data_IF_950485593531
#
_entry.id   IF_950485593531
#
_cell.length_a   1.000
_cell.length_b   1.000
_cell.length_c   1.000
_cell.angle_alpha   90.00
_cell.angle_beta   90.00
_cell.angle_gamma   90.00
#
_symmetry.space_group_name_H-M   'P 1'
#
loop_
_entity.id
_entity.type
_entity.pdbx_description
1 polymer ?
#
# COMPACT_ATOMS: atom_id res chain seq x y z
N UNK A 1 9.64 32.15 -10.04
CA UNK A 1 9.53 31.74 -11.36
C UNK A 1 7.89 31.61 -11.05
N UNK A 2 6.32 31.77 -11.93
CA UNK A 2 5.69 32.06 -12.07
C UNK A 2 4.93 30.92 -12.96
N UNK A 3 4.06 30.49 -12.31
CA UNK A 3 3.20 29.32 -13.01
C UNK A 3 2.06 29.77 -14.03
N UNK A 4 1.89 29.33 -15.01
CA UNK A 4 0.44 29.73 -15.58
C UNK A 4 -0.54 29.00 -14.81
N UNK A 5 -1.90 29.88 -15.18
CA UNK A 5 -3.03 28.68 -14.29
C UNK A 5 -3.82 27.37 -15.17
N UNK A 6 -2.85 27.14 -16.45
CA UNK A 6 -3.25 25.77 -16.87
C UNK A 6 -2.04 24.98 -16.04
N UNK A 7 -0.81 25.21 -16.44
CA UNK A 7 0.16 24.59 -15.76
C UNK A 7 -0.13 24.19 -13.90
N UNK A 8 -0.82 25.09 -13.09
CA UNK A 8 -1.11 24.80 -12.07
C UNK A 8 -2.00 23.92 -12.27
N UNK A 9 -3.11 24.16 -12.90
CA UNK A 9 -4.53 23.36 -12.50
C UNK A 9 -4.25 21.84 -12.79
N UNK A 10 -2.83 21.55 -13.91
CA UNK A 10 -2.52 20.29 -14.15
C UNK A 10 -1.83 20.00 -13.22
N UNK A 11 -1.06 20.53 -12.67
CA UNK A 11 -0.59 19.78 -11.58
C UNK A 11 -1.29 19.61 -10.11
N UNK A 12 -2.30 20.24 -10.11
CA UNK A 12 -3.27 19.92 -8.96
C UNK A 12 -4.25 18.51 -9.38
N UNK A 13 -4.62 18.14 -11.26
CA UNK A 13 -4.62 17.49 -11.18
C UNK A 13 -4.13 15.95 -11.09
N UNK A 14 -2.83 16.47 -11.45
CA UNK A 14 -1.87 15.04 -11.33
C UNK A 14 -1.94 14.62 -9.92
N UNK A 15 -1.54 15.14 -8.68
CA UNK A 15 -1.86 15.22 -7.25
C UNK A 15 -3.00 14.40 -6.93
N UNK A 16 -4.25 15.37 -7.47
CA UNK A 16 -5.59 14.50 -6.83
C UNK A 16 -5.62 13.27 -7.52
N UNK A 17 -5.32 12.50 -8.67
CA UNK A 17 -5.29 11.28 -9.48
C UNK A 17 -4.16 10.34 -8.52
N UNK A 18 -3.51 10.90 -8.00
CA UNK A 18 -2.40 10.12 -7.16
C UNK A 18 -3.11 8.94 -6.72
N UNK A 19 -3.05 7.59 -7.03
CA UNK A 19 -3.46 6.34 -6.19
C UNK A 19 -2.55 5.67 -5.47
N UNK A 20 -3.40 5.06 -4.55
CA UNK A 20 -2.08 5.00 -3.15
C UNK A 20 -2.65 3.41 -2.51
N UNK A 21 -2.39 2.23 -2.39
CA UNK A 21 -2.70 1.01 -2.20
C UNK A 21 -1.98 1.00 -0.89
N UNK A 22 -2.67 0.51 0.43
CA UNK A 22 -1.90 -0.10 1.22
C UNK A 22 -2.02 -1.83 1.56
N UNK A 23 -1.40 -2.50 1.87
CA UNK A 23 -1.74 -3.98 1.80
C UNK A 23 -0.73 -4.40 3.05
N UNK A 24 -2.18 -4.49 4.26
CA UNK A 24 -1.75 -4.89 5.57
C UNK A 24 -2.25 -6.19 5.58
N UNK A 25 -1.25 -7.09 6.05
CA UNK A 25 -1.78 -8.55 6.10
C UNK A 25 -1.04 -9.28 7.20
N UNK A 26 -0.28 -8.59 7.89
CA UNK A 26 0.60 -8.96 9.05
C UNK A 26 -0.45 -9.26 10.75
N UNK A 27 -1.29 -8.50 10.43
CA UNK A 27 -2.41 -8.59 11.37
C UNK A 27 -3.41 -9.54 11.45
N UNK A 28 -4.58 -10.05 12.11
CA UNK A 28 -5.51 -10.72 12.34
C UNK A 28 -6.20 -10.90 11.05
N UNK A 29 -6.25 -9.44 10.06
CA UNK A 29 -7.29 -9.98 8.97
C UNK A 29 -6.33 -9.65 7.46
N UNK A 30 -6.57 -9.67 6.65
CA UNK A 30 -5.53 -8.81 5.19
C UNK A 30 -6.61 -7.57 5.09
N UNK A 31 -5.78 -6.41 5.73
CA UNK A 31 -6.61 -5.23 5.30
C UNK A 31 -5.80 -4.46 3.78
N UNK A 32 -6.75 -3.95 3.22
CA UNK A 32 -6.80 -3.27 1.96
C UNK A 32 -6.91 -1.23 2.37
N UNK A 33 -6.33 -0.65 1.59
CA UNK A 33 -7.08 0.78 1.56
C UNK A 33 -6.42 1.02 0.34
N UNK A 34 -7.43 1.79 -0.57
CA UNK A 34 -7.29 2.39 -1.55
C UNK A 34 -7.47 3.90 -1.64
N UNK A 35 -6.59 5.25 -1.66
CA UNK A 35 -6.38 6.47 -1.59
C UNK A 35 -6.11 6.87 -3.36
N UNK A 36 -7.55 7.38 -3.42
CA UNK A 36 -7.35 8.40 -4.81
C UNK A 36 -8.21 10.03 -4.19
N UNK A 37 -7.28 10.79 -4.21
CA UNK A 37 -7.26 12.04 -3.53
C UNK A 37 -8.08 12.36 -2.38
N UNK A 38 -9.12 12.41 -1.96
CA UNK A 38 -9.60 12.61 -1.18
C UNK A 38 -10.05 11.51 -0.55
N UNK A 39 -10.60 10.53 -1.63
CA UNK A 39 -11.17 9.18 -1.08
C UNK A 39 -10.19 8.30 -1.07
N UNK A 40 -11.00 7.61 0.19
CA UNK A 40 -10.45 6.63 1.11
C UNK A 40 -11.23 5.12 1.13
N UNK A 41 -10.64 4.15 0.24
CA UNK A 41 -11.58 2.70 0.61
C UNK A 41 -11.05 1.95 1.29
N UNK A 42 -11.43 1.31 2.19
CA UNK A 42 -10.96 0.30 3.00
C UNK A 42 -11.95 -1.16 2.91
N UNK A 43 -11.23 -2.32 2.72
CA UNK A 43 -12.01 -3.48 2.77
C UNK A 43 -11.08 -4.46 3.62
N UNK A 44 -11.46 -5.88 4.38
CA UNK A 44 -10.61 -6.77 4.72
C UNK A 44 -11.10 -8.35 4.53
N UNK A 45 -10.39 -9.16 4.55
CA UNK A 45 -11.02 -10.24 3.86
C UNK A 45 -10.15 -10.81 5.27
N UNK A 46 -10.53 -12.48 5.52
CA UNK A 46 -9.98 -13.60 6.75
C UNK A 46 -8.47 -13.88 5.96
N UNK A 47 -7.55 -14.36 7.26
CA UNK A 47 -6.62 -14.60 7.18
C UNK A 47 -6.88 -16.16 6.78
N UNK A 48 -6.17 -16.69 6.06
CA UNK A 48 -6.48 -18.01 5.19
C UNK A 48 -5.49 -17.92 4.26
N UNK A 49 -5.38 -19.33 4.47
CA UNK A 49 -4.01 -19.89 2.90
C UNK A 49 -5.05 -19.65 1.86
N UNK A 50 -6.23 -20.20 1.32
CA UNK A 50 -6.88 -19.28 0.48
C UNK A 50 -6.75 -17.68 -0.14
N UNK A 51 -7.24 -17.32 1.30
CA UNK A 51 -6.85 -15.95 0.44
C UNK A 51 -5.41 -15.27 0.81
N UNK A 52 -4.37 -15.72 0.96
CA UNK A 52 -2.67 -15.52 1.23
C UNK A 52 -2.62 -15.85 -0.04
N UNK A 53 -2.77 -17.02 -1.54
CA UNK A 53 -2.78 -17.69 -2.32
C UNK A 53 -2.97 -17.25 -3.38
N UNK A 54 -4.73 -16.26 -3.09
CA UNK A 54 -5.50 -15.39 -4.31
C UNK A 54 -5.25 -13.61 -3.44
N UNK A 55 -4.06 -13.69 -2.78
CA UNK A 55 -3.93 -11.83 -2.77
C UNK A 55 -4.39 -10.98 -4.02
N UNK A 56 -3.30 -11.40 -4.83
CA UNK A 56 -3.01 -10.76 -6.42
C UNK A 56 -5.03 -9.96 -6.72
N UNK A 57 -5.46 -11.66 -6.94
CA UNK A 57 -7.06 -11.37 -6.75
C UNK A 57 -7.62 -10.39 -6.12
N UNK A 58 -8.02 -10.75 -5.22
CA UNK A 58 -8.25 -9.75 -3.61
C UNK A 58 -8.01 -8.51 -4.02
N UNK A 59 -6.93 -8.26 -4.17
CA UNK A 59 -6.61 -6.57 -4.45
C UNK A 59 -7.26 -6.21 -5.98
N UNK A 60 -7.27 -6.79 -7.06
CA UNK A 60 -7.52 -6.42 -8.12
C UNK A 60 -9.26 -6.66 -8.11
N UNK A 61 -9.81 -7.40 -7.73
CA UNK A 61 -11.00 -7.50 -6.95
C UNK A 61 -11.22 -5.92 -6.43
N UNK A 62 -11.11 -5.50 -5.67
CA UNK A 62 -10.70 -4.53 -4.52
C UNK A 62 -10.56 -3.24 -5.31
N UNK A 63 -9.88 -3.21 -6.35
CA UNK A 63 -9.85 -1.68 -6.78
C UNK A 63 -10.54 -2.12 -8.05
N UNK A 64 -11.08 -2.67 -8.63
CA UNK A 64 -12.62 -2.51 -9.73
C UNK A 64 -13.41 -2.17 -8.82
N UNK A 65 -13.72 -2.93 -7.44
CA UNK A 65 -14.88 -2.17 -7.35
C UNK A 65 -14.63 -0.24 -6.60
N UNK A 66 -13.85 -0.32 -6.89
CA UNK A 66 -13.59 1.33 -6.26
C UNK A 66 -13.41 1.97 -7.90
N UNK A 67 -13.83 1.15 -8.77
CA UNK A 67 -13.63 2.00 -10.21
C UNK A 67 -12.28 2.09 -10.69
N UNK A 68 -11.17 1.52 -10.27
CA UNK A 68 -9.86 1.74 -10.16
C UNK A 68 -9.28 0.26 -10.76
N UNK A 69 -8.02 0.19 -11.02
CA UNK A 69 -7.46 -0.79 -11.74
C UNK A 69 -5.82 -0.95 -11.27
N UNK A 70 -5.15 -2.21 -11.40
CA UNK A 70 -4.05 -2.29 -10.89
C UNK A 70 -3.05 -1.02 -11.83
N UNK A 71 -3.21 -1.18 -12.86
CA UNK A 71 -2.37 0.02 -13.80
C UNK A 71 -2.49 1.29 -13.88
N UNK A 72 -3.12 1.88 -12.47
CA UNK A 72 -3.70 3.26 -12.47
C UNK A 72 -2.95 3.50 -10.82
N UNK A 73 -2.42 2.16 -10.03
CA UNK A 73 -1.96 2.56 -8.97
C UNK A 73 -0.46 3.04 -9.50
N UNK A 74 -0.45 4.04 -8.38
CA UNK A 74 1.20 4.56 -8.44
C UNK A 74 2.50 4.51 -7.82
N UNK A 75 2.08 3.72 -6.36
CA UNK A 75 2.71 3.23 -4.67
C UNK A 75 2.32 2.50 -3.96
N UNK A 76 2.73 1.54 -3.66
CA UNK A 76 1.79 0.53 -2.80
C UNK A 76 2.67 0.47 -1.68
N UNK A 77 2.18 0.46 -0.26
CA UNK A 77 2.50 0.59 1.10
C UNK A 77 2.34 -0.60 1.70
N UNK A 78 2.99 -1.54 1.98
CA UNK A 78 3.27 -2.96 2.73
C UNK A 78 3.63 -3.27 4.01
N UNK A 79 2.80 -3.82 4.69
CA UNK A 79 3.18 -3.89 6.14
C UNK A 79 4.05 -4.76 6.04
N UNK A 80 5.67 -4.90 6.41
CA UNK A 80 6.38 -5.88 6.94
C UNK A 80 6.60 -6.73 8.07
N UNK A 81 6.12 -6.55 9.06
CA UNK A 81 6.04 -7.05 10.32
C UNK A 81 5.90 -5.74 11.31
N UNK A 82 6.18 -6.36 12.62
CA UNK A 82 5.98 -7.76 12.96
C UNK A 82 4.80 -8.33 12.84
N UNK A 83 4.39 -9.89 12.59
CA UNK A 83 3.03 -10.28 12.83
C UNK A 83 2.98 -11.79 12.35
N UNK A 84 1.73 -11.87 11.30
CA UNK A 84 1.62 -12.98 10.79
C UNK A 84 2.51 -13.32 9.78
N UNK A 85 3.26 -14.58 9.83
CA UNK A 85 4.42 -15.26 8.80
C UNK A 85 3.90 -14.91 7.56
N UNK A 86 2.91 -16.15 7.40
CA UNK A 86 2.64 -15.85 6.05
C UNK A 86 1.61 -14.69 5.88
N UNK A 87 0.79 -13.84 6.00
CA UNK A 87 0.46 -12.71 5.28
C UNK A 87 1.72 -11.93 5.33
N UNK A 88 2.69 -11.82 6.08
CA UNK A 88 3.96 -10.61 5.51
C UNK A 88 4.87 -11.34 4.16
N UNK A 89 4.90 -12.64 4.50
CA UNK A 89 5.41 -13.43 3.69
C UNK A 89 4.68 -13.13 1.65
N UNK A 90 3.67 -13.43 2.06
CA UNK A 90 2.28 -13.51 1.04
C UNK A 90 2.27 -11.98 0.22
N UNK A 91 1.92 -11.21 1.35
CA UNK A 91 1.60 -10.09 0.87
C UNK A 91 3.25 -9.37 0.06
N UNK A 92 4.32 -9.22 0.66
CA UNK A 92 5.56 -9.32 0.16
C UNK A 92 6.25 -9.39 -1.26
N UNK A 93 5.97 -10.46 -0.86
CA UNK A 93 5.77 -11.99 -2.48
C UNK A 93 5.03 -10.97 -3.63
N UNK A 94 3.88 -10.82 -3.37
CA UNK A 94 2.69 -10.12 -3.84
C UNK A 94 3.50 -8.80 -4.56
N UNK A 95 3.67 -7.77 -3.98
CA UNK A 95 3.95 -6.66 -4.36
C UNK A 95 5.56 -6.45 -4.97
N UNK A 96 6.48 -7.38 -4.76
CA UNK A 96 7.70 -7.72 -5.55
C UNK A 96 7.24 -8.54 -7.02
N UNK A 97 6.13 -9.16 -7.20
CA UNK A 97 5.65 -9.67 -8.44
C UNK A 97 5.00 -8.22 -9.19
N UNK A 98 4.45 -7.30 -8.35
CA UNK A 98 4.08 -6.24 -9.15
C UNK A 98 4.78 -5.41 -9.61
N UNK A 99 5.98 -5.18 -8.31
CA UNK A 99 7.07 -4.40 -8.85
C UNK A 99 8.00 -4.53 -10.79
N UNK A 100 7.99 -5.88 -9.97
CA UNK A 100 8.86 -7.12 -11.55
C UNK A 100 7.52 -6.86 -12.95
N UNK A 101 6.30 -6.75 -12.88
CA UNK A 101 5.42 -7.06 -13.81
C UNK A 101 5.20 -5.90 -14.73
N UNK A 102 4.34 -4.96 -13.21
CA UNK A 102 4.02 -3.75 -13.77
C UNK A 102 4.59 -1.94 -13.33
N UNK A 103 6.00 -2.50 -12.82
CA UNK A 103 7.06 -1.44 -12.69
C UNK A 103 6.29 -0.70 -11.40
N UNK A 104 5.73 -0.84 -10.33
CA UNK A 104 4.73 -0.13 -9.70
C UNK A 104 5.66 0.18 -8.13
N UNK A 105 6.10 1.07 -8.07
CA UNK A 105 6.89 1.14 -6.88
C UNK A 105 6.48 0.49 -5.09
N UNK A 106 7.16 0.49 -4.15
CA UNK A 106 6.36 -0.12 -3.00
C UNK A 106 7.65 0.42 -1.69
N UNK A 107 7.03 0.54 -0.15
CA UNK A 107 7.68 0.85 0.68
C UNK A 107 7.34 -0.22 1.68
N UNK A 108 7.94 -1.04 2.04
CA UNK A 108 7.89 -1.61 3.26
C UNK A 108 7.35 -0.84 4.21
N UNK A 109 6.85 -1.00 5.01
CA UNK A 109 6.96 -0.37 6.81
C UNK A 109 6.33 -0.93 7.89
N UNK A 110 6.81 -0.75 8.79
CA UNK A 110 6.36 -1.00 10.39
C UNK A 110 6.17 -0.13 11.33
N UNK A 111 4.73 -0.60 12.17
CA UNK A 111 4.80 0.74 12.62
C UNK A 111 6.13 1.19 13.95
N UNK A 112 6.76 0.46 13.72
CA UNK A 112 8.20 0.77 14.82
C UNK A 112 8.96 1.82 13.77
N UNK A 113 8.62 1.89 12.74
CA UNK A 113 9.38 2.54 11.91
C UNK A 113 9.38 4.07 12.48
N UNK A 114 7.84 4.23 12.52
CA UNK A 114 7.53 5.36 13.06
C UNK A 114 7.45 5.71 14.60
N UNK A 115 8.18 4.91 15.13
CA UNK A 115 8.10 5.29 16.77
C UNK A 115 7.26 5.00 17.52
N UNK A 116 6.26 4.17 17.09
CA UNK A 116 5.06 3.50 17.23
C UNK A 116 4.90 2.63 17.93
N UNK A 117 4.14 2.58 18.92
CA UNK A 117 3.70 0.94 19.16
C UNK A 117 2.23 0.13 19.06
N UNK A 118 1.63 1.31 18.46
CA UNK A 118 0.36 1.00 18.13
C UNK A 118 -0.38 0.90 16.93
N UNK A 119 -1.13 0.23 16.51
CA UNK A 119 -1.46 0.17 15.05
C UNK A 119 -1.90 1.69 14.20
N UNK A 120 -1.30 1.91 13.41
CA UNK A 120 -1.13 3.07 13.08
C UNK A 120 -2.66 3.34 11.87
N UNK A 121 -3.67 4.30 11.77
CA UNK A 121 -4.80 4.26 10.35
C UNK A 121 -4.26 4.08 9.22
N UNK A 122 -4.61 3.12 8.55
CA UNK A 122 -3.95 2.93 6.99
C UNK A 122 -3.58 4.29 5.89
N UNK A 123 -4.40 4.91 6.20
CA UNK A 123 -4.15 6.32 5.36
C UNK A 123 -3.74 7.26 5.92
N UNK A 124 -2.71 7.07 6.68
CA UNK A 124 -1.98 7.86 7.29
C UNK A 124 -0.26 7.29 7.10
N UNK A 125 -0.60 6.36 6.79
CA UNK A 125 1.00 5.43 6.32
C UNK A 125 2.06 6.10 5.14
N UNK A 126 0.87 6.56 3.93
CA UNK A 126 1.83 7.24 3.47
C UNK A 126 2.65 8.20 3.70
N UNK A 127 1.94 9.74 4.28
CA UNK A 127 2.79 10.36 4.96
C UNK A 127 4.16 10.29 5.85
N UNK A 128 3.44 8.98 6.83
CA UNK A 128 4.43 9.06 7.67
C UNK A 128 5.56 8.34 7.59
N UNK A 129 5.33 7.56 5.72
CA UNK A 129 6.71 6.57 4.99
C UNK A 129 7.34 8.04 4.37
N UNK A 130 6.79 9.34 4.13
CA UNK A 130 7.61 10.05 3.28
C UNK A 130 8.36 10.89 4.52
N UNK A 131 7.77 11.08 5.84
CA UNK A 131 8.14 11.90 6.86
C UNK A 131 9.39 11.14 7.28
N UNK A 132 9.33 9.76 7.06
CA UNK A 132 10.49 8.60 8.70
C UNK A 132 11.45 8.28 7.17
N UNK A 133 11.28 8.69 6.12
CA UNK A 133 12.54 8.68 4.62
C UNK A 133 12.30 7.02 4.38
N UNK A 134 11.31 6.58 4.55
CA UNK A 134 11.15 4.95 4.31
C UNK A 134 11.60 4.97 2.97
N UNK A 135 12.78 3.69 2.85
CA UNK A 135 13.44 3.75 1.58
C UNK A 135 12.41 2.71 0.82
N UNK A 136 11.77 3.01 -0.61
CA UNK A 136 11.19 2.25 -1.79
C UNK A 136 12.11 1.26 -2.89
N UNK A 137 11.26 -0.24 -2.89
CA UNK A 137 11.79 -0.93 -3.01
C UNK A 137 12.70 -1.84 -2.78
N UNK A 138 12.44 -1.96 -1.38
CA UNK A 138 13.52 -2.64 -0.43
C UNK A 138 12.67 -4.30 0.47
N UNK A 139 12.85 -4.91 0.31
CA UNK A 139 12.18 -6.23 0.78
C UNK A 139 12.93 -6.36 1.78
N UNK A 140 12.51 -5.71 3.25
CA UNK A 140 13.00 -5.84 4.56
C UNK A 140 11.86 -6.60 5.56
N UNK A 141 11.49 -8.08 5.39
CA UNK A 141 10.42 -8.15 6.30
C UNK A 141 10.63 -8.65 8.38
N UNK A 142 9.98 -8.22 8.55
CA UNK A 142 10.61 -8.51 10.38
C UNK A 142 9.34 -9.71 10.66
N UNK A 143 10.45 -10.96 10.56
CA UNK A 143 9.53 -11.85 11.93
C UNK A 143 10.02 -11.99 13.11
N UNK A 144 9.22 -12.63 13.94
CA UNK A 144 9.15 -13.10 15.24
C UNK A 144 9.73 -14.10 15.27
N UNK A 145 10.69 -14.89 15.94
CA UNK A 145 10.80 -16.45 15.96
C UNK A 145 10.56 -16.86 17.40
#
# INVERSE_FOLDING_TARGET
MIFSAAALELFVNIIMNINKLIVDAARDKIFLTHIVGKNVYTCSHENSKINFEKMIILIDDFLKSNKSSLNQINKIYVNRGPGSFAGIRNSLATIKALFLTKNIDYYCFSCSDFGLSNAVKHEDIPNLCEKFKIKKNLINPIYIS
#
